data_IF_471307061921
#
_entry.id   IF_471307061921
#
_cell.length_a   1.000
_cell.length_b   1.000
_cell.length_c   1.000
_cell.angle_alpha   90.00
_cell.angle_beta   90.00
_cell.angle_gamma   90.00
#
_symmetry.space_group_name_H-M   'P 1'
#
loop_
_entity.id
_entity.type
_entity.pdbx_description
1 polymer ?
#
# COMPACT_ATOMS: atom_id res chain seq x y z
N UNK A 1 27.08 -2.89 -12.78
CA UNK A 1 26.79 -2.60 -13.83
C UNK A 1 26.19 -3.45 -14.43
N UNK A 2 26.61 -4.58 -14.60
CA UNK A 2 26.09 -5.62 -15.34
C UNK A 2 24.52 -6.19 -14.75
N UNK A 3 24.63 -6.62 -13.08
CA UNK A 3 22.99 -6.86 -12.47
C UNK A 3 22.29 -6.17 -12.65
N UNK A 4 22.42 -4.58 -12.65
CA UNK A 4 21.43 -3.21 -12.88
C UNK A 4 20.96 -3.52 -14.34
N UNK A 5 21.65 -3.98 -15.42
CA UNK A 5 21.18 -3.83 -16.43
C UNK A 5 20.13 -5.54 -16.51
N UNK A 6 20.47 -6.78 -16.07
CA UNK A 6 19.96 -7.85 -16.32
C UNK A 6 18.49 -7.27 -15.41
N UNK A 7 18.62 -6.63 -14.10
CA UNK A 7 17.35 -6.46 -13.50
C UNK A 7 16.20 -5.84 -13.96
N UNK A 8 17.11 -4.75 -14.99
CA UNK A 8 15.67 -3.46 -15.74
C UNK A 8 15.89 -4.35 -16.50
N UNK A 9 16.22 -5.72 -17.47
CA UNK A 9 15.63 -5.77 -18.22
C UNK A 9 14.39 -7.39 -17.88
N UNK A 10 14.55 -8.06 -17.39
CA UNK A 10 13.47 -8.62 -16.35
C UNK A 10 12.45 -7.62 -15.58
N UNK A 11 12.70 -6.05 -15.35
CA UNK A 11 11.60 -5.61 -14.94
C UNK A 11 10.90 -5.02 -16.29
N UNK A 12 11.51 -4.72 -17.38
CA UNK A 12 10.86 -4.48 -19.13
C UNK A 12 9.70 -5.91 -19.41
N UNK A 13 10.60 -6.97 -19.05
CA UNK A 13 9.22 -8.12 -19.60
C UNK A 13 8.64 -8.51 -18.30
N UNK A 14 8.73 -8.22 -17.26
CA UNK A 14 7.61 -8.19 -16.20
C UNK A 14 6.37 -7.19 -16.67
N UNK A 15 6.37 -5.84 -16.91
CA UNK A 15 5.93 -4.84 -17.12
C UNK A 15 4.88 -5.32 -18.62
N UNK A 16 5.58 -6.22 -19.60
CA UNK A 16 5.05 -6.46 -20.65
C UNK A 16 3.89 -7.66 -20.38
N UNK A 17 4.60 -8.48 -19.73
CA UNK A 17 3.75 -9.82 -19.56
C UNK A 17 2.76 -9.14 -18.42
N UNK A 18 2.62 -8.23 -17.53
CA UNK A 18 1.85 -7.69 -16.78
C UNK A 18 0.46 -7.25 -17.87
N UNK A 19 0.76 -6.73 -18.76
CA UNK A 19 0.24 -5.26 -19.59
C UNK A 19 -0.74 -6.60 -20.59
N UNK A 20 0.10 -7.77 -21.08
CA UNK A 20 -0.26 -8.50 -21.70
C UNK A 20 -1.59 -9.52 -20.99
N UNK A 21 -1.00 -10.23 -20.06
CA UNK A 21 -2.20 -10.31 -18.81
C UNK A 21 -3.57 -9.35 -18.67
N UNK A 22 -3.67 -8.68 -18.25
CA UNK A 22 -4.21 -7.24 -18.39
C UNK A 22 -5.10 -6.90 -19.19
N UNK A 23 -4.89 -7.53 -20.51
CA UNK A 23 -5.32 -7.22 -21.87
C UNK A 23 -6.06 -7.96 -22.86
N UNK A 24 -5.84 -9.73 -21.71
CA UNK A 24 -6.03 -10.74 -22.72
C UNK A 24 -7.13 -11.66 -21.50
N UNK A 25 -6.59 -11.98 -20.41
CA UNK A 25 -7.50 -12.87 -20.22
C UNK A 25 -7.80 -12.63 -18.49
N UNK A 26 -7.08 -11.70 -18.27
CA UNK A 26 -7.56 -10.98 -16.60
C UNK A 26 -9.07 -10.22 -16.57
N UNK A 27 -9.62 -9.63 -17.41
CA UNK A 27 -11.02 -9.19 -17.68
C UNK A 27 -11.88 -10.51 -16.79
N UNK A 28 -11.96 -11.56 -17.52
CA UNK A 28 -12.96 -12.55 -17.69
C UNK A 28 -12.24 -13.59 -15.96
N UNK A 29 -11.13 -13.71 -15.38
CA UNK A 29 -11.06 -14.03 -14.61
C UNK A 29 -11.68 -13.53 -12.54
N UNK A 30 -11.89 -15.03 -12.16
CA UNK A 30 -12.43 -14.61 -10.84
C UNK A 30 -12.01 -13.76 -9.75
N UNK A 31 -12.48 -12.78 -8.85
CA UNK A 31 -11.80 -11.98 -8.46
C UNK A 31 -10.53 -12.56 -7.41
N UNK A 32 -10.77 -13.80 -6.90
CA UNK A 32 -9.94 -14.83 -6.39
C UNK A 32 -8.84 -15.10 -6.76
N UNK A 33 -8.89 -15.23 -8.17
CA UNK A 33 -8.05 -15.26 -9.00
C UNK A 33 -6.72 -14.35 -9.31
N UNK A 34 -7.38 -12.90 -9.86
CA UNK A 34 -6.99 -12.07 -10.28
C UNK A 34 -5.99 -11.68 -8.52
N UNK A 35 -6.51 -11.31 -7.76
CA UNK A 35 -5.65 -11.41 -6.02
C UNK A 35 -4.52 -12.18 -6.17
N UNK A 36 -4.57 -13.71 -6.67
CA UNK A 36 -3.51 -14.70 -6.63
C UNK A 36 -2.29 -14.01 -7.77
N UNK A 37 -2.70 -13.74 -9.04
CA UNK A 37 -1.86 -13.40 -9.98
C UNK A 37 -1.58 -11.62 -9.51
N UNK A 38 -2.32 -10.65 -9.04
CA UNK A 38 -1.42 -9.59 -8.44
C UNK A 38 -0.56 -9.95 -7.52
N UNK A 39 -0.79 -11.05 -6.32
CA UNK A 39 0.49 -11.34 -5.45
C UNK A 39 1.54 -11.79 -5.99
N UNK A 40 1.28 -12.87 -7.09
CA UNK A 40 2.78 -13.02 -7.73
C UNK A 40 3.13 -12.13 -8.45
N UNK A 41 2.38 -11.63 -9.00
CA UNK A 41 3.04 -10.54 -10.09
C UNK A 41 4.20 -9.53 -9.08
N UNK A 42 3.48 -9.40 -8.04
CA UNK A 42 3.89 -8.37 -6.77
C UNK A 42 5.54 -8.92 -5.92
N UNK A 43 5.60 -10.27 -5.76
CA UNK A 43 6.77 -11.08 -5.52
C UNK A 43 7.58 -11.11 -6.63
N UNK A 44 7.28 -11.17 -7.97
CA UNK A 44 8.31 -11.14 -9.24
C UNK A 44 8.56 -9.97 -9.20
N UNK A 45 8.30 -8.65 -8.92
CA UNK A 45 8.72 -7.57 -9.25
C UNK A 45 9.54 -7.06 -7.74
N UNK A 46 9.19 -7.50 -6.62
CA UNK A 46 9.95 -7.48 -5.70
C UNK A 46 11.33 -8.04 -6.18
N UNK A 47 11.31 -9.17 -6.21
CA UNK A 47 12.65 -10.08 -6.19
C UNK A 47 13.90 -9.42 -7.26
N UNK A 48 13.17 -9.45 -8.41
CA UNK A 48 13.81 -8.36 -9.51
C UNK A 48 14.52 -7.28 -9.30
N UNK A 49 13.56 -6.56 -7.91
CA UNK A 49 14.02 -5.35 -7.48
C UNK A 49 15.32 -6.10 -6.30
N UNK A 50 15.28 -7.26 -5.75
CA UNK A 50 16.19 -7.32 -5.25
C UNK A 50 15.74 -7.47 -3.65
N UNK A 51 14.87 -7.18 -3.19
CA UNK A 51 13.59 -6.90 -2.15
C UNK A 51 13.42 -8.43 -1.36
N UNK A 52 13.96 -8.77 -0.05
CA UNK A 52 13.42 -9.92 0.80
C UNK A 52 12.63 -9.33 1.41
N UNK A 53 11.15 -9.98 1.13
CA UNK A 53 9.63 -9.53 1.73
C UNK A 53 9.92 -10.59 3.25
N UNK A 54 9.63 -9.88 4.20
CA UNK A 54 9.03 -10.81 5.79
C UNK A 54 8.20 -9.85 6.42
N UNK A 55 7.37 -10.63 6.37
CA UNK A 55 5.77 -10.35 6.94
C UNK A 55 5.31 -10.94 8.05
N UNK A 56 4.83 -10.03 9.17
CA UNK A 56 4.50 -10.23 10.76
C UNK A 56 3.23 -9.99 10.66
N UNK A 57 2.18 -10.90 11.35
CA UNK A 57 0.91 -10.86 11.66
C UNK A 57 0.73 -11.12 12.84
N UNK A 58 0.32 -10.06 13.50
CA UNK A 58 0.19 -10.05 14.85
C UNK A 58 -1.88 -10.49 15.42
N UNK A 59 -2.50 -11.16 14.34
CA UNK A 59 -3.91 -11.79 14.65
C UNK A 59 -4.21 -13.04 14.05
N UNK A 60 -4.23 -14.07 14.97
CA UNK A 60 -4.23 -15.21 14.45
C UNK A 60 -5.98 -15.44 13.94
N UNK A 61 -6.63 -14.70 14.44
CA UNK A 61 -8.22 -14.70 13.84
C UNK A 61 -8.74 -14.72 12.90
N UNK A 62 -9.16 -15.82 11.82
CA UNK A 62 -9.84 -15.19 10.51
C UNK A 62 -11.04 -14.09 10.69
N UNK A 63 -11.02 -12.68 10.07
CA UNK A 63 -10.97 -11.39 10.36
C UNK A 63 -12.39 -11.79 9.61
N UNK A 64 -13.22 -12.12 10.13
CA UNK A 64 -15.06 -11.81 9.26
C UNK A 64 -15.08 -10.47 8.97
N UNK A 65 -15.13 -9.72 8.08
CA UNK A 65 -15.36 -8.83 7.20
C UNK A 65 -14.47 -8.10 6.38
N UNK A 66 -14.66 -6.96 5.76
CA UNK A 66 -14.26 -6.13 4.84
C UNK A 66 -13.38 -5.12 5.85
N UNK A 67 -12.09 -4.61 5.36
CA UNK A 67 -11.00 -3.93 6.11
C UNK A 67 -10.51 -2.56 5.11
N UNK A 68 -10.46 -2.11 6.06
CA UNK A 68 -9.77 -0.37 5.59
C UNK A 68 -8.13 -0.69 6.07
N UNK A 69 -7.11 -1.25 5.02
CA UNK A 69 -6.37 -1.46 5.13
C UNK A 69 -5.39 0.50 5.47
N UNK A 70 -4.72 0.49 6.10
CA UNK A 70 -3.58 1.79 6.62
C UNK A 70 -2.49 1.40 6.96
N UNK A 71 -1.91 2.26 5.85
CA UNK A 71 -0.08 2.14 6.16
C UNK A 71 0.24 3.31 5.98
N UNK A 72 1.91 3.07 6.78
CA UNK A 72 2.43 4.30 6.05
C UNK A 72 3.06 3.98 4.85
N UNK A 73 3.65 5.23 4.25
CA UNK A 73 4.29 5.46 2.83
C UNK A 73 5.77 6.23 2.79
N UNK A 74 7.04 4.76 2.26
CA UNK A 74 7.96 5.34 2.22
C UNK A 74 8.45 5.52 0.55
N UNK A 75 7.57 4.60 -0.11
CA UNK A 75 7.85 4.26 -1.77
C UNK A 75 7.23 4.20 -2.35
N UNK A 76 7.00 3.66 -3.60
CA UNK A 76 6.35 2.93 -4.92
C UNK A 76 6.02 1.75 -4.86
N UNK A 77 6.92 1.42 -4.11
CA UNK A 77 7.25 -0.16 -3.66
C UNK A 77 6.25 -0.68 -2.84
N UNK A 78 5.68 -0.08 -2.04
CA UNK A 78 4.92 -0.49 -0.54
C UNK A 78 3.76 -0.74 -1.34
N UNK A 79 3.16 -0.42 -2.56
CA UNK A 79 2.08 -1.22 -3.05
C UNK A 79 1.94 -2.48 -3.14
N UNK A 80 3.34 -3.06 -3.65
CA UNK A 80 3.28 -4.08 -4.13
C UNK A 80 4.29 -4.89 -3.14
N UNK A 81 4.42 -4.47 -1.86
CA UNK A 81 4.55 -5.23 -1.05
C UNK A 81 3.48 -5.86 -0.25
N UNK A 82 2.53 -4.77 0.36
CA UNK A 82 1.23 -4.95 0.70
C UNK A 82 0.61 -6.23 -0.49
N UNK A 83 0.72 -5.83 -1.44
CA UNK A 83 -0.14 -6.80 -2.02
C UNK A 83 0.45 -8.10 -2.59
N UNK A 84 1.78 -8.39 -2.35
CA UNK A 84 2.54 -9.34 -2.10
C UNK A 84 2.07 -10.77 -1.19
N UNK A 85 1.40 -9.98 0.19
CA UNK A 85 0.68 -10.61 1.41
C UNK A 85 -0.49 -10.95 1.57
N UNK A 86 -1.07 -9.27 1.45
CA UNK A 86 -2.84 -9.22 1.28
C UNK A 86 -3.37 -8.84 0.62
N UNK A 87 -4.30 -8.92 -0.04
CA UNK A 87 -5.48 -8.66 -1.18
C UNK A 87 -6.05 -7.62 -1.09
N UNK A 88 -5.77 -6.49 -1.27
CA UNK A 88 -6.61 -5.38 -1.13
C UNK A 88 -6.31 -4.19 -2.81
N UNK A 89 -7.68 -3.13 -2.60
CA UNK A 89 -8.20 -2.35 -3.58
C UNK A 89 -7.56 -1.42 -3.41
N UNK A 90 -6.05 -0.27 -3.67
CA UNK A 90 -5.57 0.95 -3.46
C UNK A 90 -5.90 1.99 -4.04
N UNK A 91 -6.24 3.05 -2.93
CA UNK A 91 -6.43 4.29 -3.65
C UNK A 91 -5.11 4.78 -3.70
N UNK A 92 -5.18 5.65 -4.68
CA UNK A 92 -3.89 6.61 -5.65
C UNK A 92 -4.62 7.95 -6.18
N UNK A 93 -3.37 8.66 -6.20
CA UNK A 93 -3.49 9.99 -6.78
C UNK A 93 -3.75 9.66 -8.48
N UNK A 94 -4.79 10.68 -9.03
CA UNK A 94 -5.38 10.53 -10.40
C UNK A 94 -4.52 10.90 -11.36
N UNK A 95 -3.14 11.48 -11.15
CA UNK A 95 -1.89 11.58 -11.85
C UNK A 95 -1.06 10.28 -12.41
N UNK A 96 -1.34 9.36 -11.30
CA UNK A 96 -0.59 8.30 -11.48
C UNK A 96 -1.37 6.99 -13.24
N UNK A 97 -2.76 7.47 -13.41
CA UNK A 97 -3.56 6.97 -14.13
C UNK A 97 -2.51 7.64 -15.45
N UNK A 98 -1.87 8.69 -15.45
CA UNK A 98 -1.67 9.82 -16.79
C UNK A 98 -0.08 8.50 -16.48
N UNK A 99 0.58 8.21 -15.76
CA UNK A 99 2.07 7.32 -16.35
C UNK A 99 1.84 6.24 -17.33
N UNK A 100 3.10 6.12 -18.39
CA UNK A 100 2.87 5.33 -19.65
C UNK A 100 2.61 4.05 -18.54
N UNK A 101 2.27 3.07 -19.55
CA UNK A 101 2.44 1.46 -18.93
C UNK A 101 1.68 1.23 -17.68
N UNK A 102 2.39 2.01 -16.73
CA UNK A 102 2.34 1.94 -15.53
C UNK A 102 0.69 2.37 -14.67
N UNK A 103 0.28 3.43 -15.80
CA UNK A 103 -0.94 3.91 -15.18
C UNK A 103 -2.05 2.87 -15.63
N UNK A 104 -1.42 1.90 -16.44
CA UNK A 104 -2.67 1.33 -17.25
C UNK A 104 -2.86 -0.20 -16.31
N UNK A 105 -1.83 -0.46 -15.78
CA UNK A 105 -1.53 -1.43 -14.69
C UNK A 105 -2.39 -1.67 -13.56
N UNK A 106 -1.92 0.20 -13.09
CA UNK A 106 -2.88 0.43 -12.00
C UNK A 106 -4.03 0.66 -11.78
N UNK A 107 -4.66 1.00 -13.15
CA UNK A 107 -5.85 0.81 -13.63
C UNK A 107 -6.95 -0.31 -13.53
N UNK A 108 -6.41 -1.15 -14.30
CA UNK A 108 -6.26 -2.11 -14.53
C UNK A 108 -6.70 -3.28 -13.34
N UNK A 109 -6.03 -3.14 -12.15
CA UNK A 109 -5.56 -3.25 -10.80
C UNK A 109 -7.09 -3.34 -10.36
N UNK A 110 -7.82 -2.47 -10.93
CA UNK A 110 -9.30 -2.10 -9.83
C UNK A 110 -8.82 -0.62 -8.98
N UNK A 111 -7.68 0.19 -9.23
CA UNK A 111 -7.16 1.12 -7.76
C UNK A 111 -8.24 2.37 -8.03
N UNK A 112 -8.43 2.85 -7.02
CA UNK A 112 -9.53 3.82 -7.05
C UNK A 112 -8.60 5.06 -7.33
N UNK A 113 -9.22 6.04 -8.30
CA UNK A 113 -8.07 7.11 -8.35
C UNK A 113 -8.70 8.14 -7.29
N UNK A 114 -8.11 9.40 -7.01
CA UNK A 114 -8.42 10.58 -6.02
C UNK A 114 -7.98 11.72 -6.76
N UNK A 115 -8.92 12.74 -7.45
CA UNK A 115 -8.57 14.08 -7.12
C UNK A 115 -8.14 15.03 -6.03
N UNK A 116 -6.98 15.40 -5.73
CA UNK A 116 -6.10 16.23 -4.64
C UNK A 116 -6.96 18.11 -4.96
N UNK A 117 -7.82 18.24 -3.93
CA UNK A 117 -8.12 19.96 -3.41
C UNK A 117 -9.58 19.91 -3.60
N UNK A 118 -10.76 18.66 -3.84
CA UNK A 118 -11.81 18.43 -3.97
C UNK A 118 -12.44 18.36 -3.05
N UNK A 119 -13.77 18.97 -2.25
CA UNK A 119 -14.13 18.37 -1.06
C UNK A 119 -15.30 16.84 -1.74
N UNK A 120 -15.66 17.60 -3.44
CA UNK A 120 -16.25 16.40 -3.73
C UNK A 120 -16.10 15.46 -4.28
N UNK A 121 -14.80 15.62 -4.47
CA UNK A 121 -13.79 14.13 -4.87
C UNK A 121 -13.58 13.54 -3.68
N UNK A 122 -13.09 13.76 -2.73
CA UNK A 122 -13.38 13.07 -1.39
C UNK A 122 -14.19 12.19 -0.54
N UNK A 123 -15.75 12.84 -1.18
CA UNK A 123 -17.07 12.16 -1.13
C UNK A 123 -17.17 11.16 -1.78
N UNK A 124 -17.01 11.41 -2.83
CA UNK A 124 -16.79 10.21 -4.28
C UNK A 124 -16.04 8.88 -3.77
N UNK A 125 -14.69 9.15 -3.40
CA UNK A 125 -13.77 8.02 -3.09
C UNK A 125 -14.39 7.65 -2.08
N UNK A 126 -14.93 8.05 -0.74
CA UNK A 126 -15.38 7.68 0.43
C UNK A 126 -16.59 6.63 -0.10
N UNK A 127 -17.66 7.09 -0.89
CA UNK A 127 -18.73 6.35 -1.59
C UNK A 127 -17.85 4.81 -1.97
N UNK A 128 -17.50 5.05 -3.12
CA UNK A 128 -16.44 4.32 -3.65
C UNK A 128 -15.72 3.31 -2.61
N UNK A 129 -15.40 3.87 -1.98
CA UNK A 129 -14.13 2.37 -0.29
C UNK A 129 -15.57 2.07 -0.09
N UNK A 130 -16.50 2.47 0.37
CA UNK A 130 -17.99 1.86 1.17
C UNK A 130 -18.46 1.07 0.36
N UNK A 131 -18.33 1.03 -0.99
CA UNK A 131 -19.09 0.16 -2.41
C UNK A 131 -18.22 -1.32 -2.23
N UNK A 132 -16.99 -1.05 -2.04
CA UNK A 132 -16.11 -2.30 -1.95
C UNK A 132 -16.40 -2.84 -1.02
N UNK A 133 -16.17 -2.09 0.27
CA UNK A 133 -16.25 -2.51 1.35
C UNK A 133 -17.28 -3.62 1.98
N UNK A 134 -18.63 -3.27 1.51
CA UNK A 134 -19.88 -3.85 1.19
C UNK A 134 -19.92 -4.92 0.01
N UNK A 135 -18.97 -5.10 -0.71
CA UNK A 135 -18.75 -6.10 -1.40
C UNK A 135 -18.00 -7.46 -0.93
N UNK A 136 -17.13 -6.98 0.14
CA UNK A 136 -16.14 -7.77 1.02
C UNK A 136 -14.82 -7.42 0.35
N UNK A 137 -14.45 -6.73 -0.53
CA UNK A 137 -13.00 -6.10 -0.83
C UNK A 137 -12.48 -5.43 0.26
N UNK A 138 -11.17 -5.65 0.58
CA UNK A 138 -10.46 -5.06 1.35
C UNK A 138 -9.72 -3.38 0.52
N UNK A 139 -9.85 -2.32 1.50
CA UNK A 139 -9.33 -1.55 1.03
C UNK A 139 -8.27 -0.66 1.04
N UNK A 140 -7.27 -0.56 0.71
CA UNK A 140 -5.96 0.44 1.36
C UNK A 140 -5.49 1.27 0.92
N UNK A 141 -5.04 1.93 2.18
CA UNK A 141 -4.42 3.47 1.38
C UNK A 141 -3.23 4.10 2.10
N UNK A 142 -2.78 4.88 2.15
CA UNK A 142 -1.42 5.74 2.71
C UNK A 142 -2.00 6.95 3.03
N UNK A 143 -2.50 7.27 4.32
CA UNK A 143 -3.48 8.83 4.92
C UNK A 143 -2.28 9.57 5.17
N UNK A 144 -0.66 9.80 4.87
CA UNK A 144 0.20 10.24 4.98
C UNK A 144 0.33 11.29 3.63
N UNK A 145 -0.16 11.08 3.18
CA UNK A 145 -0.41 11.60 1.22
C UNK A 145 0.55 11.36 0.75
N UNK A 146 1.65 11.21 1.27
CA UNK A 146 3.43 11.41 0.27
C UNK A 146 3.66 10.69 1.32
N UNK A 147 5.12 9.83 0.31
CA UNK A 147 6.22 9.29 0.85
C UNK A 147 6.71 10.00 1.80
N UNK A 148 7.56 9.47 2.47
CA UNK A 148 8.54 9.84 3.80
C UNK A 148 9.85 9.13 3.58
N UNK A 149 10.81 9.43 4.50
CA UNK A 149 12.21 8.76 4.92
C UNK A 149 12.02 7.53 5.24
N UNK A 150 11.08 7.03 5.76
CA UNK A 150 10.68 5.85 6.95
C UNK A 150 11.18 5.94 8.23
N UNK A 151 11.52 7.36 8.81
CA UNK A 151 12.00 7.53 9.83
C UNK A 151 11.12 7.39 11.08
N UNK A 152 10.07 8.29 10.89
CA UNK A 152 8.75 8.39 11.52
C UNK A 152 7.54 8.68 10.92
N UNK A 153 6.50 7.82 11.15
CA UNK A 153 5.08 8.49 10.20
C UNK A 153 4.62 9.24 10.85
N UNK A 154 4.58 10.33 9.39
CA UNK A 154 3.86 11.67 8.97
C UNK A 154 2.18 12.10 9.73
N UNK A 155 1.60 13.08 9.58
CA UNK A 155 0.76 13.27 10.14
C UNK A 155 -0.32 12.78 9.13
N UNK A 156 -1.39 11.85 9.92
CA UNK A 156 -2.19 11.52 8.66
C UNK A 156 -3.53 12.27 8.59
N UNK A 157 -3.77 11.91 6.91
CA UNK A 157 -5.63 13.04 6.95
C UNK A 157 -6.06 12.33 7.10
N UNK A 158 -7.23 12.71 7.42
CA UNK A 158 -8.37 12.02 8.33
C UNK A 158 -9.59 11.55 7.65
N UNK A 159 -9.68 12.61 5.98
CA UNK A 159 -10.59 12.66 4.88
C UNK A 159 -11.20 10.83 5.03
N UNK A 160 -10.27 9.96 4.22
CA UNK A 160 -10.89 8.31 3.78
C UNK A 160 -11.25 8.11 5.27
N UNK A 161 -10.62 8.25 6.22
CA UNK A 161 -11.67 7.38 7.49
C UNK A 161 -12.98 7.49 7.61
N UNK A 162 -13.27 8.77 6.90
CA UNK A 162 -14.79 8.65 7.16
C UNK A 162 -15.55 7.56 6.57
N UNK A 163 -15.02 6.76 5.31
CA UNK A 163 -15.60 5.87 4.91
C UNK A 163 -15.81 4.40 5.90
N UNK A 164 -15.76 4.54 7.17
CA UNK A 164 -15.64 3.61 8.16
C UNK A 164 -16.42 4.27 9.61
N UNK A 165 -16.95 5.32 9.27
CA UNK A 165 -17.78 5.89 10.52
C UNK A 165 -18.68 5.71 10.70
N UNK A 166 -19.86 4.89 11.76
CA UNK A 166 -21.07 5.03 11.72
C UNK A 166 -21.91 6.47 11.14
N UNK A 167 -22.53 6.35 10.21
CA UNK A 167 -24.00 7.39 9.83
C UNK A 167 -22.55 7.55 8.29
N UNK A 168 -22.30 7.02 8.13
CA UNK A 168 -21.47 7.12 6.57
C UNK A 168 -22.11 6.48 5.37
N UNK A 169 -22.33 6.92 4.59
CA UNK A 169 -23.80 6.76 3.20
C UNK A 169 -22.93 6.02 2.35
N UNK A 170 -23.19 4.95 1.44
CA UNK A 170 -23.60 3.47 2.19
C UNK A 170 -22.76 2.95 3.41
N UNK A 171 -23.69 2.55 4.81
CA UNK A 171 -23.19 2.24 5.68
C UNK A 171 -22.43 0.97 5.89
N UNK A 172 -21.36 0.45 6.10
CA UNK A 172 -20.52 -0.60 6.29
C UNK A 172 -20.85 -1.42 7.26
N UNK A 173 -21.72 -2.39 7.79
CA UNK A 173 -21.54 -2.47 8.86
C UNK A 173 -19.85 -3.71 8.91
N UNK A 174 -19.45 -3.55 10.42
CA UNK A 174 -18.62 -4.47 11.30
C UNK A 174 -17.14 -4.19 10.30
N UNK A 175 -17.54 -2.77 9.84
CA UNK A 175 -15.82 -2.48 9.35
C UNK A 175 -14.58 -2.32 10.52
N UNK A 176 -13.08 -2.95 10.26
CA UNK A 176 -12.35 -2.92 10.88
C UNK A 176 -10.96 -1.58 10.19
N UNK A 177 -10.33 -1.16 10.63
CA UNK A 177 -9.15 -0.61 10.50
C UNK A 177 -8.34 -1.25 10.79
N UNK A 178 -7.08 -2.06 9.44
CA UNK A 178 -6.33 -2.77 9.71
C UNK A 178 -4.74 -1.42 9.77
N UNK A 179 -4.32 -1.66 10.76
CA UNK A 179 -3.14 -0.51 10.63
C UNK A 179 -1.97 -1.43 9.94
N UNK A 180 -1.06 -1.17 9.38
CA UNK A 180 0.15 -1.62 8.73
C UNK A 180 1.56 -0.82 8.91
N UNK A 181 2.53 -1.18 9.19
CA UNK A 181 3.78 -0.98 9.59
C UNK A 181 4.97 -1.83 8.83
N UNK A 182 5.40 -0.27 7.56
CA UNK A 182 6.39 -1.48 6.65
C UNK A 182 7.52 0.04 7.05
N UNK A 183 8.60 -1.49 7.10
CA UNK A 183 10.31 -0.69 7.30
C UNK A 183 11.00 -1.18 5.98
N UNK A 184 11.69 -0.37 5.91
CA UNK A 184 12.57 -0.69 4.87
C UNK A 184 14.12 -0.91 5.02
N UNK A 185 14.92 -1.99 5.26
CA UNK A 185 16.39 -2.67 5.84
C UNK A 185 16.89 -2.43 4.96
N UNK A 186 18.52 -2.15 5.10
CA UNK A 186 19.86 -2.49 4.44
C UNK A 186 20.58 -2.83 5.43
N UNK A 187 21.50 -3.41 5.34
CA UNK A 187 22.73 -3.77 6.26
C UNK A 187 22.46 -3.67 7.85
N UNK A 188 21.21 -3.94 8.59
CA UNK A 188 20.40 -3.56 9.46
C UNK A 188 20.35 -2.35 9.88
N UNK A 189 20.58 -1.31 9.24
CA UNK A 189 19.99 -0.22 9.09
C UNK A 189 18.73 0.63 8.28
N UNK A 190 18.44 1.63 8.59
CA UNK A 190 17.50 1.94 7.52
C UNK A 190 17.48 2.04 6.09
N UNK A 191 17.03 1.73 5.10
CA UNK A 191 17.24 1.65 3.73
C UNK A 191 17.44 3.27 3.33
N UNK A 192 18.64 3.69 2.55
CA UNK A 192 18.16 5.06 2.25
C UNK A 192 18.33 5.13 0.52
N UNK A 193 17.99 3.40 -0.09
CA UNK A 193 18.06 3.56 -1.85
C UNK A 193 16.27 3.22 -2.06
N UNK A 194 15.47 3.27 -1.11
CA UNK A 194 13.99 2.50 -1.37
C UNK A 194 13.24 3.85 -1.06
N UNK A 195 13.27 5.04 0.04
CA UNK A 195 12.58 5.94 -0.14
C UNK A 195 12.31 6.90 -1.33
N UNK A 196 11.38 6.99 -1.36
CA UNK A 196 11.07 7.86 -2.68
C UNK A 196 10.38 9.53 -2.09
N UNK A 197 11.46 10.49 -2.13
CA UNK A 197 11.72 11.55 -1.46
C UNK A 197 12.16 12.43 -2.07
N UNK A 198 11.71 13.97 -2.10
CA UNK A 198 12.18 14.72 -2.60
C UNK A 198 12.09 15.31 -4.56
N UNK A 199 12.77 15.81 -5.11
CA UNK A 199 12.88 16.37 -6.36
C UNK A 199 13.33 14.15 -7.03
N UNK A 200 13.59 13.48 -6.81
CA UNK A 200 13.74 12.26 -7.30
C UNK A 200 12.75 12.12 -8.01
N UNK A 201 13.05 11.51 -9.80
CA UNK A 201 12.40 10.93 -10.61
C UNK A 201 12.27 9.79 -10.20
N UNK A 202 11.31 8.84 -10.78
CA UNK A 202 10.67 7.55 -10.72
C UNK A 202 11.58 7.09 -11.61
N UNK A 203 12.10 7.40 -12.29
CA UNK A 203 13.82 6.41 -12.94
C UNK A 203 14.81 6.52 -12.30
N UNK A 204 15.35 7.41 -11.63
CA UNK A 204 16.16 7.82 -10.89
C UNK A 204 15.79 6.61 -9.30
N UNK A 205 14.84 6.82 -8.66
CA UNK A 205 14.24 5.48 -7.42
C UNK A 205 14.30 4.16 -8.35
N UNK A 206 14.47 3.85 -9.62
CA UNK A 206 14.16 2.05 -10.20
C UNK A 206 15.79 2.40 -9.85
N UNK A 207 16.30 3.12 -10.42
CA UNK A 207 17.91 2.93 -11.00
C UNK A 207 19.04 2.74 -9.70
N UNK A 208 18.45 3.51 -8.51
CA UNK A 208 18.51 3.21 -7.19
C UNK A 208 18.82 1.55 -6.30
N UNK A 209 17.09 1.17 -6.74
CA UNK A 209 16.90 0.03 -6.20
C UNK A 209 17.30 -1.02 -6.47
N UNK A 210 17.57 -1.05 -8.22
CA UNK A 210 18.29 -1.71 -8.72
C UNK A 210 19.86 -2.33 -8.67
N UNK A 211 20.15 -1.08 -8.34
CA UNK A 211 21.70 -1.01 -7.83
C UNK A 211 21.64 -1.71 -6.64
N UNK A 212 21.10 -1.43 -5.44
CA UNK A 212 21.35 -2.04 -4.12
C UNK A 212 21.53 -3.59 -4.01
N UNK A 213 21.85 -3.53 -2.82
CA UNK A 213 21.78 -5.13 -2.28
C UNK A 213 21.72 -5.00 -1.18
N UNK A 214 20.88 -6.58 -0.79
CA UNK A 214 20.54 -6.85 0.88
C UNK A 214 19.18 -5.74 1.17
N UNK A 215 18.45 -5.20 0.41
CA UNK A 215 16.81 -4.59 0.77
C UNK A 215 15.85 -5.69 1.32
N UNK A 216 15.52 -5.43 2.76
CA UNK A 216 14.50 -6.33 3.14
C UNK A 216 13.18 -5.19 3.54
N UNK A 217 12.16 -5.75 3.15
CA UNK A 217 10.96 -5.43 3.10
C UNK A 217 10.20 -5.67 4.64
N UNK A 218 9.94 -5.71 5.78
CA UNK A 218 9.62 -6.05 6.91
C UNK A 218 8.29 -5.32 7.04
N UNK A 219 7.09 -6.30 7.03
CA UNK A 219 5.28 -5.49 6.72
C UNK A 219 4.93 -6.46 8.20
N UNK A 220 4.48 -5.52 9.06
CA UNK A 220 4.13 -5.62 10.31
C UNK A 220 2.35 -5.69 10.08
N UNK A 221 1.46 -6.35 10.04
CA UNK A 221 0.21 -6.05 9.87
C UNK A 221 -0.61 -6.14 11.42
N UNK A 222 -0.88 -5.46 12.03
CA UNK A 222 -1.32 -5.45 13.54
C UNK A 222 -2.20 -5.79 13.58
N UNK A 223 -3.01 -5.44 15.29
CA UNK A 223 -4.10 -6.40 15.70
C UNK A 223 -5.60 -5.13 14.69
N UNK A 224 -6.32 -5.48 13.95
CA UNK A 224 -6.89 -4.45 13.79
C UNK A 224 -8.58 -3.85 14.91
N UNK A 225 -8.77 -2.56 14.56
CA UNK A 225 -9.12 -1.56 15.27
C UNK A 225 -10.57 -1.82 14.57
N UNK A 226 -11.70 -2.52 15.50
CA UNK A 226 -12.87 -2.16 15.39
C UNK A 226 -13.87 -1.04 15.52
N UNK A 227 -14.80 -0.56 14.41
CA UNK A 227 -15.06 0.51 14.70
C UNK A 227 -16.73 0.73 14.88
N UNK A 228 -16.71 0.60 16.37
CA UNK A 228 -18.64 0.08 17.02
C UNK A 228 -18.77 1.07 17.89
N UNK A 229 -18.34 1.99 18.03
CA UNK A 229 -18.97 2.67 19.01
C UNK A 229 -19.59 4.04 17.97
N UNK A 230 -20.42 4.74 18.64
CA UNK A 230 -21.19 6.10 17.83
C UNK A 230 -20.03 7.35 18.06
N UNK A 231 -19.55 7.00 19.24
CA UNK A 231 -18.19 8.03 19.84
C UNK A 231 -17.35 8.09 19.00
N UNK A 232 -16.73 7.23 18.38
CA UNK A 232 -15.17 7.48 17.45
C UNK A 232 -15.79 8.64 16.50
N UNK A 233 -14.33 9.26 16.68
CA UNK A 233 -14.87 10.31 15.59
C UNK A 233 -12.88 9.85 14.61
N UNK A 234 -13.33 10.25 13.36
CA UNK A 234 -12.57 9.44 12.28
C UNK A 234 -10.82 10.67 12.68
N UNK A 235 -11.31 11.56 13.51
CA UNK A 235 -9.72 11.83 13.97
C UNK A 235 -8.97 11.15 14.91
N UNK A 236 -9.75 10.47 15.77
CA UNK A 236 -9.61 9.71 16.88
C UNK A 236 -9.00 8.24 16.54
N UNK A 237 -9.21 7.86 15.36
CA UNK A 237 -9.31 6.53 14.87
C UNK A 237 -8.27 7.10 14.02
N UNK A 238 -7.92 8.01 12.96
CA UNK A 238 -6.87 8.53 12.66
C UNK A 238 -5.52 8.51 13.69
N UNK A 239 -6.14 8.92 14.67
CA UNK A 239 -4.71 9.27 15.66
C UNK A 239 -4.13 8.24 15.99
N UNK A 240 -5.00 6.98 16.54
CA UNK A 240 -4.68 5.98 17.14
C UNK A 240 -4.10 4.34 16.46
N UNK A 241 -4.76 5.19 14.93
CA UNK A 241 -4.52 4.06 14.03
C UNK A 241 -2.63 4.67 14.02
N UNK A 242 -1.64 5.65 13.44
CA UNK A 242 -0.73 6.31 12.85
C UNK A 242 0.11 5.78 14.72
N UNK A 243 -0.66 6.07 16.00
CA UNK A 243 0.32 6.15 16.98
C UNK A 243 1.00 4.11 16.42
N UNK A 244 -0.02 3.23 16.46
CA UNK A 244 0.37 2.06 16.22
C UNK A 244 1.21 1.79 15.49
N UNK A 245 1.07 1.97 14.21
CA UNK A 245 2.13 2.26 13.15
C UNK A 245 3.56 2.80 13.23
N UNK A 246 3.19 4.13 14.18
CA UNK A 246 4.42 4.63 14.12
C UNK A 246 5.51 3.92 15.58
N UNK A 247 4.85 3.09 16.66
CA UNK A 247 5.34 2.52 17.62
C UNK A 247 6.36 1.85 16.89
N UNK A 248 5.94 0.74 15.75
CA UNK A 248 6.58 -0.08 15.46
C UNK A 248 7.38 0.19 14.61
N UNK A 249 7.45 1.44 14.01
CA UNK A 249 8.25 1.95 13.10
C UNK A 249 9.83 2.67 14.35
N UNK A 250 9.48 3.18 14.92
CA UNK A 250 10.49 3.94 15.73
C UNK A 250 11.11 2.68 16.51
N UNK A 251 10.00 1.38 17.28
CA UNK A 251 10.87 0.72 18.02
C UNK A 251 12.06 -0.28 16.91
N UNK A 252 11.92 -0.09 15.91
CA UNK A 252 13.02 -0.69 14.36
C UNK A 252 14.02 -0.34 14.56
N UNK A 253 13.71 1.60 14.62
CA UNK A 253 14.64 2.13 14.33
C UNK A 253 15.72 2.53 15.84
N UNK A 254 15.28 2.93 17.42
CA UNK A 254 15.69 3.08 18.02
C UNK A 254 16.55 2.12 19.21
N UNK A 255 16.56 0.61 18.33
CA UNK A 255 17.62 -0.11 19.00
C UNK A 255 18.66 -0.14 18.35
N UNK A 256 18.76 0.53 17.05
CA UNK A 256 20.18 1.08 16.42
C UNK A 256 20.80 2.30 16.26
N UNK A 257 20.27 3.11 17.13
CA UNK A 257 20.67 4.74 17.23
C UNK A 257 21.17 4.76 18.56
N UNK A 258 21.63 3.49 19.38
CA UNK A 258 22.96 3.49 20.66
C UNK A 258 24.15 3.04 19.92
#
# INVERSE_FOLDING_TARGET
MVRMIWRAAWLVLLLISGLAILFSIYPWMPLRIRAKIRALWSRFLLGICGIELQSVCEFTRTINGPMMVVMNHVSWLDIFVLTAVFPATFIAKSEIRRWPLLGWLVAGSGTIFIERGSRHAVRHVNQEISRRLLRGEHVAFFPEGTTSDGRTVLAFHTSLFAAAMPGHMPPVPNVAVLPVALTYVQSNRRSEAVPYIGEQTLLDSIRQILSARGLLAQLHLLNPISVSSAETTRHALAAKTRDRINRVVQSRWGVFEN
#
